data_IF_689132382782
#
_entry.id   IF_689132382782
#
_cell.length_a   1.000
_cell.length_b   1.000
_cell.length_c   1.000
_cell.angle_alpha   90.00
_cell.angle_beta   90.00
_cell.angle_gamma   90.00
#
_symmetry.space_group_name_H-M   'P 1'
#
loop_
_entity.id
_entity.type
_entity.pdbx_description
1 polymer ?
#
# COMPACT_ATOMS: atom_id res chain seq x y z
N UNK A 1 18.23 -7.54 -8.39
CA UNK A 1 17.81 -6.20 -9.53
C UNK A 1 16.07 -5.91 -9.94
N UNK A 2 15.50 -5.53 -9.23
CA UNK A 2 14.14 -5.55 -8.87
C UNK A 2 13.96 -4.89 -10.63
N UNK A 3 13.81 -5.40 -11.55
CA UNK A 3 13.20 -4.93 -13.03
C UNK A 3 11.75 -3.89 -12.66
N UNK A 4 12.23 -2.70 -12.38
CA UNK A 4 10.80 -2.28 -12.62
C UNK A 4 9.89 -1.79 -13.62
N UNK A 5 8.79 -3.41 -13.51
CA UNK A 5 8.10 -2.91 -14.57
C UNK A 5 7.26 -1.55 -15.00
N UNK A 6 7.88 -0.92 -16.03
CA UNK A 6 7.28 -0.11 -16.54
C UNK A 6 5.78 0.09 -17.06
N UNK A 7 5.33 0.23 -16.79
CA UNK A 7 3.18 0.00 -16.91
C UNK A 7 3.46 1.29 -18.34
N UNK A 8 2.64 0.90 -19.52
CA UNK A 8 2.32 1.69 -20.52
C UNK A 8 1.05 2.25 -19.97
N UNK A 9 0.61 3.57 -20.60
CA UNK A 9 -0.22 4.37 -20.32
C UNK A 9 -1.26 3.54 -20.62
N UNK A 10 -1.47 2.34 -21.19
CA UNK A 10 -3.04 1.69 -21.24
C UNK A 10 -3.12 0.96 -20.75
N UNK A 11 -1.98 0.21 -19.91
CA UNK A 11 -1.54 -0.80 -18.74
C UNK A 11 -2.25 -0.11 -17.66
N UNK A 12 -1.82 1.44 -17.30
CA UNK A 12 -2.12 2.20 -16.00
C UNK A 12 -3.67 2.14 -16.17
N UNK A 13 -4.07 2.46 -17.76
CA UNK A 13 -5.47 2.89 -17.59
C UNK A 13 -6.73 1.61 -17.39
N UNK A 14 -5.98 0.28 -17.57
CA UNK A 14 -6.92 -0.52 -17.74
C UNK A 14 -7.78 -1.02 -16.17
N UNK A 15 -8.75 -1.63 -16.49
CA UNK A 15 -9.72 -1.34 -14.80
C UNK A 15 -9.50 -2.52 -13.87
N UNK A 16 -8.33 -3.18 -14.47
CA UNK A 16 -8.30 -4.18 -13.19
C UNK A 16 -6.90 -3.22 -12.28
N UNK A 17 -6.27 -2.74 -13.44
CA UNK A 17 -4.95 -1.77 -12.36
C UNK A 17 -5.74 -0.76 -11.50
N UNK A 18 -6.85 0.50 -11.74
CA UNK A 18 -7.65 1.33 -11.10
C UNK A 18 -8.11 0.14 -9.91
N UNK A 19 -8.78 -0.59 -9.95
CA UNK A 19 -9.21 -1.72 -9.12
C UNK A 19 -8.40 -2.37 -8.14
N UNK A 20 -7.01 -3.06 -8.60
CA UNK A 20 -5.86 -3.03 -7.60
C UNK A 20 -5.26 -2.02 -6.59
N UNK A 21 -5.33 -0.37 -7.35
CA UNK A 21 -4.81 0.63 -7.06
C UNK A 21 -6.04 0.89 -5.81
N UNK A 22 -6.59 1.37 -6.28
CA UNK A 22 -8.23 1.12 -5.13
C UNK A 22 -8.08 0.14 -3.67
N UNK A 23 -8.06 -1.25 -4.25
CA UNK A 23 -8.37 -1.90 -3.07
C UNK A 23 -7.00 -2.17 -2.18
N UNK A 24 -5.83 -1.60 -3.13
CA UNK A 24 -4.45 -1.65 -1.96
C UNK A 24 -4.66 -0.35 -0.97
N UNK A 25 -5.47 1.10 -1.71
CA UNK A 25 -5.55 2.49 -0.32
C UNK A 25 -6.71 1.64 0.62
N UNK A 26 -7.73 1.18 0.29
CA UNK A 26 -8.61 0.41 0.83
C UNK A 26 -8.08 -0.17 2.13
N UNK A 27 -6.94 -0.76 1.97
CA UNK A 27 -6.73 -2.11 2.89
C UNK A 27 -5.32 -1.43 3.74
N UNK A 28 -4.61 -0.58 2.72
CA UNK A 28 -4.17 0.56 3.80
C UNK A 28 -4.87 1.14 5.48
N UNK A 29 -5.14 2.03 4.24
CA UNK A 29 -7.10 2.42 5.66
C UNK A 29 -7.07 1.67 6.61
N UNK A 30 -7.85 0.59 6.00
CA UNK A 30 -8.31 -0.16 7.21
C UNK A 30 -7.48 -0.53 8.09
N UNK A 31 -5.98 -0.77 7.85
CA UNK A 31 -4.89 -0.93 8.85
C UNK A 31 -4.73 0.16 9.80
N UNK A 32 -4.65 1.08 9.13
CA UNK A 32 -4.22 2.56 9.87
C UNK A 32 -5.25 2.52 10.92
N UNK A 33 -6.78 2.42 10.74
CA UNK A 33 -7.51 2.36 11.80
C UNK A 33 -7.72 1.44 12.48
N UNK A 34 -7.38 0.09 12.27
CA UNK A 34 -7.15 -0.73 13.17
C UNK A 34 -6.05 -0.24 14.35
N UNK A 35 -4.53 0.08 13.82
CA UNK A 35 -3.11 0.31 14.19
C UNK A 35 -3.75 1.32 15.38
N UNK A 36 -4.70 2.21 15.05
CA UNK A 36 -5.51 3.55 15.99
C UNK A 36 -6.09 2.63 16.69
N UNK A 37 -6.23 2.01 17.18
CA UNK A 37 -7.59 1.16 18.16
C UNK A 37 -6.59 1.04 19.70
N UNK A 38 -7.04 1.64 20.69
CA UNK A 38 -7.10 1.68 21.81
C UNK A 38 -6.66 0.35 22.68
N UNK A 39 -6.60 -0.44 21.48
CA UNK A 39 -6.45 -1.89 22.56
C UNK A 39 -5.37 -3.09 21.99
N UNK A 40 -4.46 -2.25 21.12
CA UNK A 40 -3.54 -3.01 20.93
C UNK A 40 -2.08 -3.34 21.59
N UNK A 41 -1.64 -4.30 21.53
CA UNK A 41 -0.47 -4.86 21.90
C UNK A 41 0.58 -4.71 21.21
N UNK A 42 2.31 -4.79 21.10
CA UNK A 42 3.06 -4.05 20.75
C UNK A 42 3.39 -5.21 19.35
N UNK A 43 3.38 -6.28 19.71
CA UNK A 43 3.11 -7.16 18.44
C UNK A 43 2.38 -7.11 17.42
N UNK A 44 0.45 -7.28 17.97
CA UNK A 44 -0.12 -6.99 16.56
C UNK A 44 0.31 -5.19 15.98
N UNK A 45 0.69 -4.09 16.81
CA UNK A 45 0.94 -3.00 15.77
C UNK A 45 1.64 -3.58 15.07
N UNK A 46 3.22 -4.28 15.33
CA UNK A 46 4.26 -4.49 14.59
C UNK A 46 3.93 -5.19 13.53
N UNK A 47 2.65 -6.57 13.79
CA UNK A 47 2.11 -7.18 11.97
C UNK A 47 1.32 -5.95 11.60
N UNK A 48 0.62 -5.04 11.71
CA UNK A 48 -0.03 -4.72 11.17
C UNK A 48 0.47 -2.98 10.27
N UNK A 49 1.64 -2.74 11.17
CA UNK A 49 2.60 -2.20 10.18
C UNK A 49 3.56 -2.62 9.41
N UNK A 50 3.96 -4.29 9.34
CA UNK A 50 4.52 -4.75 8.78
C UNK A 50 3.76 -5.04 7.25
N UNK A 51 2.31 -5.56 7.63
CA UNK A 51 1.23 -5.34 6.11
C UNK A 51 0.90 -4.27 5.55
N UNK A 52 1.25 -2.98 6.37
CA UNK A 52 0.75 -1.69 5.52
C UNK A 52 2.06 -1.53 4.77
N UNK A 53 3.83 -1.66 5.63
CA UNK A 53 4.58 -1.95 4.80
C UNK A 53 4.64 -2.35 3.23
N UNK A 54 4.29 -4.03 3.34
CA UNK A 54 3.89 -4.51 2.42
C UNK A 54 3.23 -4.56 0.88
N UNK A 55 2.00 -3.99 1.32
CA UNK A 55 0.94 -3.17 0.59
C UNK A 55 1.86 -1.95 -0.28
N UNK A 56 2.40 -0.96 0.78
CA UNK A 56 3.09 0.20 -0.12
C UNK A 56 4.26 -0.47 -0.74
N UNK A 57 4.58 -1.80 -0.45
CA UNK A 57 5.66 -2.27 -1.58
C UNK A 57 5.59 -2.53 -2.86
N UNK A 58 3.94 -2.90 -2.85
CA UNK A 58 3.38 -3.30 -3.64
C UNK A 58 3.23 -2.53 -4.99
N UNK A 59 2.60 -1.36 -4.45
CA UNK A 59 2.01 -0.49 -5.09
C UNK A 59 3.27 0.49 -5.61
N UNK A 60 4.28 0.70 -4.65
CA UNK A 60 5.80 1.11 -5.47
C UNK A 60 6.38 0.19 -6.60
N UNK A 61 6.18 -0.98 -6.76
CA UNK A 61 6.55 -1.77 -7.72
C UNK A 61 5.68 -1.76 -8.79
N UNK A 62 4.62 -1.87 -8.43
CA UNK A 62 3.43 -1.62 -9.55
C UNK A 62 2.93 -0.23 -10.57
N UNK A 63 4.03 0.83 -9.73
CA UNK A 63 4.16 2.56 -10.14
C UNK A 63 3.04 2.79 -9.92
N UNK A 64 2.29 2.38 -8.83
CA UNK A 64 0.90 3.24 -8.20
C UNK A 64 1.28 4.26 -7.64
N UNK A 65 1.40 5.59 -7.82
CA UNK A 65 1.61 6.82 -6.73
C UNK A 65 1.38 6.12 -5.23
N UNK A 66 2.36 6.48 -4.66
CA UNK A 66 2.65 6.60 -3.38
C UNK A 66 2.25 7.91 -2.97
N UNK A 67 0.95 8.52 -1.80
CA UNK A 67 0.66 9.71 -1.67
C UNK A 67 1.96 10.18 -1.07
N UNK A 68 2.30 11.67 -0.92
CA UNK A 68 3.37 11.83 0.06
C UNK A 68 3.45 11.63 1.56
N UNK A 69 1.88 11.77 1.67
CA UNK A 69 1.56 10.97 3.20
C UNK A 69 2.22 9.35 3.72
N UNK A 70 2.29 8.67 2.43
CA UNK A 70 3.28 7.68 2.33
C UNK A 70 4.45 7.64 2.33
N UNK A 71 5.44 8.49 1.73
CA UNK A 71 6.90 8.77 1.88
C UNK A 71 7.18 9.15 3.44
N UNK A 72 6.66 9.53 4.11
CA UNK A 72 7.17 10.08 5.47
C UNK A 72 7.14 9.15 6.48
N UNK A 73 7.25 8.10 6.43
CA UNK A 73 7.23 7.05 7.78
C UNK A 73 7.82 6.24 7.48
N UNK A 74 8.69 6.04 6.55
CA UNK A 74 9.94 5.32 6.04
C UNK A 74 11.45 5.08 7.14
#
# INVERSE_FOLDING_TARGET
MTDRLQLTQEERFCSLYRKLDQHTKDQIERQRKTNDGEHLDERKTAVIRGRISELKKLRLNLGMDTSPEDAANG
#
